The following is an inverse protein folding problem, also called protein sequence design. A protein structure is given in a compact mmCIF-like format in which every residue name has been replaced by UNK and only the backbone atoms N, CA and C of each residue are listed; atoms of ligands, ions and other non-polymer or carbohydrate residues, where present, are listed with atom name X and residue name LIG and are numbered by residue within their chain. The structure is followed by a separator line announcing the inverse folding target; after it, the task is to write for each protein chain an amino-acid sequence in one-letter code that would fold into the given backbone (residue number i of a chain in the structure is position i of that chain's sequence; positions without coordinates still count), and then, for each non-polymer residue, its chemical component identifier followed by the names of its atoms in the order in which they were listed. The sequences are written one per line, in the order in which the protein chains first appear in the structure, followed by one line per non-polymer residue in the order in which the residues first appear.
data_IF_657092512431
#
_entry.id   IF_657092512431
#
_cell.length_a   1.000
_cell.length_b   1.000
_cell.length_c   1.000
_cell.angle_alpha   90.00
_cell.angle_beta   90.00
_cell.angle_gamma   90.00
#
_symmetry.space_group_name_H-M   'P 1'
#
loop_
_entity.id
_entity.type
_entity.pdbx_description
1 polymer ?
#
# COMPACT_ATOMS: atom_id res chain seq x y z
N UNK A 1 -28.66 28.68 -6.91
CA UNK A 1 -27.25 28.13 -7.40
C UNK A 1 -26.52 27.55 -5.65
N UNK A 2 -26.57 26.70 -5.25
CA UNK A 2 -25.99 25.58 -4.42
C UNK A 2 -24.64 26.56 -4.57
N UNK A 3 -24.07 27.01 -2.96
CA UNK A 3 -23.27 27.79 -3.09
C UNK A 3 -21.80 26.49 -2.63
N UNK A 4 -20.55 26.57 -3.45
CA UNK A 4 -19.71 25.65 -3.36
C UNK A 4 -19.00 25.69 -2.10
N UNK A 5 -18.89 24.47 -1.34
CA UNK A 5 -18.41 24.81 -0.15
C UNK A 5 -16.53 25.10 -0.48
N UNK A 6 -16.17 25.81 0.74
CA UNK A 6 -14.76 26.15 0.73
C UNK A 6 -13.88 24.85 0.43
N UNK A 7 -13.09 24.92 -0.38
CA UNK A 7 -11.70 24.01 -0.63
C UNK A 7 -10.67 24.26 0.68
N UNK A 8 -10.02 23.62 0.62
CA UNK A 8 -8.57 23.76 1.81
C UNK A 8 -7.49 23.93 0.25
N UNK A 9 -6.58 25.28 0.30
CA UNK A 9 -5.82 25.88 -0.90
C UNK A 9 -4.55 24.71 -0.45
N UNK A 10 -4.27 23.75 -0.15
CA UNK A 10 -3.07 22.76 0.21
C UNK A 10 -3.82 21.23 -0.33
N UNK A 11 -4.72 20.93 -0.24
CA UNK A 11 -5.60 19.61 -0.69
C UNK A 11 -6.14 19.21 -1.41
N UNK A 12 -7.00 20.43 -1.25
CA UNK A 12 -8.08 21.00 -2.02
C UNK A 12 -9.11 20.43 -2.30
N UNK A 13 -9.35 19.46 -0.78
CA UNK A 13 -10.55 18.81 -0.16
C UNK A 13 -11.34 20.08 0.77
N UNK A 14 -12.72 19.80 0.67
CA UNK A 14 -13.73 20.28 1.43
C UNK A 14 -13.15 20.81 2.72
N UNK A 15 -12.93 22.04 3.12
CA UNK A 15 -12.57 22.71 4.74
C UNK A 15 -12.87 21.74 5.91
N UNK A 16 -14.17 21.31 6.17
CA UNK A 16 -14.55 20.32 6.91
C UNK A 16 -14.58 19.11 6.64
N UNK A 17 -13.83 18.31 5.83
CA UNK A 17 -13.20 17.25 5.66
C UNK A 17 -11.67 17.26 5.17
N UNK A 18 -10.82 18.14 5.50
CA UNK A 18 -9.53 18.51 5.12
C UNK A 18 -8.79 17.80 5.88
N UNK A 19 -7.95 16.86 4.91
CA UNK A 19 -6.71 16.24 5.59
C UNK A 19 -5.08 16.93 6.35
N UNK A 20 -5.63 17.89 6.01
CA UNK A 20 -3.78 18.65 6.11
C UNK A 20 -3.74 18.56 7.58
N UNK A 21 -4.53 19.01 8.69
CA UNK A 21 -4.56 19.18 9.88
C UNK A 21 -3.88 17.37 10.46
N UNK A 22 -4.04 16.55 9.60
CA UNK A 22 -3.63 14.63 10.07
C UNK A 22 -2.27 14.92 9.35
N UNK A 23 -1.89 15.68 8.77
CA UNK A 23 -0.32 14.99 8.08
C UNK A 23 0.87 15.85 9.28
N UNK A 24 1.76 15.17 9.15
CA UNK A 24 2.68 15.72 10.02
C UNK A 24 3.04 17.49 9.50
N UNK A 25 3.47 18.25 10.55
CA UNK A 25 3.73 19.81 10.44
C UNK A 25 4.66 19.66 9.89
N UNK A 26 5.74 18.76 10.01
CA UNK A 26 6.69 18.85 8.56
C UNK A 26 7.13 17.42 8.12
N UNK A 27 7.67 17.22 7.01
CA UNK A 27 7.91 16.38 6.12
C UNK A 27 8.71 14.79 7.30
N UNK A 28 8.67 13.75 7.24
CA UNK A 28 9.18 13.02 7.95
C UNK A 28 10.80 13.11 7.84
N UNK A 29 11.32 13.16 9.12
CA UNK A 29 13.04 12.92 8.33
C UNK A 29 13.24 11.03 8.41
N UNK A 30 13.26 10.35 7.46
CA UNK A 30 13.93 9.16 6.71
C UNK A 30 15.50 9.20 6.13
N UNK A 31 15.85 8.14 6.26
CA UNK A 31 16.77 8.02 5.48
C UNK A 31 16.75 6.70 4.51
N UNK A 32 15.81 6.12 4.63
CA UNK A 32 15.30 5.32 3.32
C UNK A 32 14.24 5.70 2.31
N UNK A 33 15.00 5.00 0.95
CA UNK A 33 13.80 6.05 -0.06
C UNK A 33 12.78 4.93 -0.78
N UNK A 34 11.71 5.34 -0.74
CA UNK A 34 10.08 4.75 -1.08
C UNK A 34 10.42 4.99 -2.31
N UNK A 35 10.18 3.85 -3.11
CA UNK A 35 9.43 4.21 -4.67
C UNK A 35 8.23 3.13 -4.71
N UNK A 36 7.51 3.86 -5.01
CA UNK A 36 5.58 3.39 -4.94
C UNK A 36 5.59 3.04 -6.89
N UNK A 37 5.87 2.33 -6.89
CA UNK A 37 4.88 1.11 -8.31
C UNK A 37 3.24 1.47 -8.34
N UNK A 38 3.19 2.47 -9.05
CA UNK A 38 1.39 2.39 -9.48
C UNK A 38 0.96 2.49 -10.27
N UNK A 39 0.32 0.77 -10.76
CA UNK A 39 -1.01 0.68 -11.56
C UNK A 39 -1.56 2.10 -11.86
N UNK A 40 -1.50 2.49 -13.32
CA UNK A 40 -2.46 3.36 -13.61
C UNK A 40 -3.99 3.46 -13.31
N UNK A 41 -4.54 2.74 -13.12
CA UNK A 41 -6.05 2.69 -12.29
C UNK A 41 -6.41 3.15 -11.01
N UNK A 42 -5.25 3.02 -10.48
CA UNK A 42 -5.30 3.65 -8.86
C UNK A 42 -4.89 5.04 -9.78
N UNK A 43 -4.78 6.09 -9.95
CA UNK A 43 -4.43 7.05 -9.68
C UNK A 43 -5.85 8.15 -9.88
N UNK A 44 -6.71 7.69 -10.29
CA UNK A 44 -7.89 8.53 -10.12
C UNK A 44 -8.92 7.44 -9.16
N UNK A 45 -8.38 6.79 -8.10
CA UNK A 45 -9.28 6.61 -7.34
C UNK A 45 -9.60 7.48 -6.03
N UNK A 46 -10.89 8.18 -5.59
CA UNK A 46 -11.18 9.15 -4.73
C UNK A 46 -10.47 8.76 -3.41
N UNK A 47 -10.17 7.42 -2.96
CA UNK A 47 -10.35 6.72 -2.00
C UNK A 47 -8.63 6.69 -1.18
N UNK A 48 -7.84 6.72 -2.81
CA UNK A 48 -6.53 6.75 -3.11
C UNK A 48 -5.59 7.16 -1.60
N UNK A 49 -4.49 6.19 -0.94
CA UNK A 49 -3.96 6.52 0.28
C UNK A 49 -2.01 6.60 -0.30
N UNK A 50 -1.56 6.53 -1.60
CA UNK A 50 -0.69 6.82 -1.84
C UNK A 50 -0.30 8.52 -2.00
N UNK A 51 -1.74 9.79 -2.08
CA UNK A 51 -1.01 10.76 -2.11
C UNK A 51 -0.65 11.38 -0.16
N UNK A 52 -1.52 10.22 0.83
CA UNK A 52 -1.15 10.74 1.82
C UNK A 52 -0.01 10.29 2.21
N UNK A 53 0.22 8.99 1.52
CA UNK A 53 1.60 8.67 2.07
C UNK A 53 2.79 9.75 1.91
N UNK A 54 3.09 10.18 0.41
CA UNK A 54 3.91 11.02 -0.46
C UNK A 54 3.61 12.60 0.36
N UNK A 55 2.51 12.89 0.99
CA UNK A 55 2.49 14.27 1.59
C UNK A 55 2.91 14.32 2.79
N UNK A 56 3.28 13.22 3.54
CA UNK A 56 4.17 12.65 5.02
C UNK A 56 5.33 12.74 4.86
N UNK A 57 5.94 12.27 3.34
CA UNK A 57 7.70 12.14 3.47
C UNK A 57 8.07 13.32 2.54
N UNK A 58 9.40 13.71 2.85
CA UNK A 58 10.19 14.18 1.61
C UNK A 58 10.22 14.05 0.45
N UNK A 59 10.06 15.00 -0.88
CA UNK A 59 9.97 15.01 -2.18
C UNK A 59 10.90 13.94 -2.67
N UNK A 60 12.42 14.16 -1.67
CA UNK A 60 13.05 13.53 -2.65
C UNK A 60 13.71 11.75 -2.37
N UNK A 61 12.98 11.22 -1.04
CA UNK A 61 12.70 10.04 -0.47
C UNK A 61 11.50 9.21 -0.84
N UNK A 62 10.12 10.16 -1.88
CA UNK A 62 9.13 9.16 -2.00
C UNK A 62 9.06 9.20 -3.59
N UNK A 63 9.02 8.50 -4.38
CA UNK A 63 8.85 8.40 -5.50
C UNK A 63 7.96 7.80 -6.16
N UNK A 64 7.23 8.28 -6.98
CA UNK A 64 5.78 7.07 -7.63
C UNK A 64 6.11 7.47 -8.46
N UNK A 65 6.08 5.96 -9.68
CA UNK A 65 6.25 5.78 -11.03
C UNK A 65 5.10 5.16 -11.28
N UNK A 66 3.92 6.08 -12.20
CA UNK A 66 2.84 5.36 -12.72
C UNK A 66 3.31 4.58 -14.16
N UNK A 67 2.97 3.09 -14.05
CA UNK A 67 2.81 2.38 -15.14
C UNK A 67 2.44 0.69 -14.97
N UNK A 68 2.48 -0.08 -15.99
CA UNK A 68 1.89 -1.19 -15.90
C UNK A 68 3.70 -1.81 -16.33
N UNK A 69 4.57 -1.25 -17.45
CA UNK A 69 5.50 -2.11 -17.86
C UNK A 69 6.76 -1.09 -17.66
N UNK A 70 7.86 -1.48 -17.00
CA UNK A 70 9.40 -0.60 -16.76
C UNK A 70 10.06 -1.63 -17.50
N UNK A 71 11.58 -1.12 -18.19
CA UNK A 71 12.35 -1.88 -18.58
C UNK A 71 13.63 -0.64 -18.99
N UNK A 72 14.95 -0.86 -19.33
CA UNK A 72 15.92 -0.08 -18.39
C UNK A 72 16.02 1.00 -19.63
N UNK A 73 15.20 0.54 -21.05
CA UNK A 73 15.16 1.94 -21.67
C UNK A 73 13.99 2.64 -21.50
N UNK A 74 12.94 2.28 -21.06
CA UNK A 74 11.59 3.15 -20.40
C UNK A 74 12.21 3.82 -19.00
N UNK A 75 12.57 3.30 -17.78
CA UNK A 75 12.88 3.92 -16.51
C UNK A 75 14.53 3.39 -16.32
N UNK A 76 15.26 4.33 -16.81
CA UNK A 76 16.73 3.62 -16.64
C UNK A 76 16.96 4.24 -14.83
N UNK A 77 16.20 5.32 -14.04
CA UNK A 77 16.43 5.22 -13.11
C UNK A 77 15.84 3.74 -12.37
N UNK A 78 15.01 3.49 -12.55
CA UNK A 78 14.29 2.20 -11.59
C UNK A 78 15.18 1.25 -11.80
N UNK A 79 15.31 0.85 -13.12
CA UNK A 79 16.39 0.09 -13.61
C UNK A 79 17.96 -0.46 -12.73
N UNK A 80 18.48 1.49 -12.34
CA UNK A 80 19.72 1.19 -11.65
C UNK A 80 19.28 0.72 -10.11
N UNK A 81 18.02 1.50 -10.29
CA UNK A 81 17.84 1.25 -8.51
C UNK A 81 17.25 -0.78 -8.04
N UNK A 82 16.81 -1.15 -9.37
CA UNK A 82 16.50 -2.14 -8.99
C UNK A 82 17.78 -3.59 -9.08
N UNK A 83 18.67 -2.80 -9.36
CA UNK A 83 20.01 -3.27 -9.62
C UNK A 83 20.80 -3.22 -8.22
N UNK A 84 20.67 -2.41 -7.45
CA UNK A 84 21.16 -2.19 -6.47
C UNK A 84 20.94 -3.35 -4.81
N UNK A 85 22.33 -3.86 -4.61
CA UNK A 85 22.43 -4.79 -3.63
C UNK A 85 21.14 -4.47 -2.34
N UNK A 86 21.19 -3.16 -1.99
CA UNK A 86 20.33 -2.52 -0.76
C UNK A 86 19.13 -2.29 -1.04
N UNK A 87 18.34 -2.61 -2.39
CA UNK A 87 17.17 -2.49 -2.60
C UNK A 87 16.32 -3.85 -1.98
N UNK A 88 15.35 -3.24 -1.68
CA UNK A 88 14.15 -4.31 -1.76
C UNK A 88 12.84 -4.37 -2.47
N UNK A 89 12.37 -5.22 -2.69
CA UNK A 89 10.60 -5.27 -3.17
C UNK A 89 9.51 -5.91 -2.22
N UNK A 90 9.08 -5.21 -1.86
CA UNK A 90 8.05 -5.38 -0.95
C UNK A 90 6.69 -5.88 -1.85
N UNK A 91 6.74 -7.64 -2.04
CA UNK A 91 5.47 -8.27 -2.37
C UNK A 91 5.39 -9.57 -2.09
N UNK A 92 4.56 -9.87 -1.60
CA UNK A 92 3.73 -11.61 -1.62
C UNK A 92 4.53 -12.12 -2.46
N UNK A 93 5.46 -13.23 -2.21
CA UNK A 93 5.45 -14.45 -2.67
C UNK A 93 6.08 -15.83 -2.06
N UNK A 94 6.45 -16.88 -2.69
CA UNK A 94 6.68 -18.11 -1.96
C UNK A 94 8.10 -18.32 -1.66
N UNK A 95 8.91 -17.45 -2.30
CA UNK A 95 10.60 -16.96 -1.97
C UNK A 95 10.62 -15.77 -1.27
N UNK A 96 9.74 -15.11 -0.46
CA UNK A 96 9.75 -13.40 0.00
C UNK A 96 10.16 -14.04 1.49
N UNK A 97 11.30 -12.93 1.76
CA UNK A 97 11.66 -13.37 3.32
C UNK A 97 10.97 -12.25 4.53
N UNK A 98 10.45 -12.62 5.39
CA UNK A 98 10.07 -11.76 6.30
C UNK A 98 10.86 -10.75 6.94
N UNK A 99 10.26 -9.30 6.62
CA UNK A 99 11.27 -8.28 6.53
C UNK A 99 12.07 -7.92 7.59
N UNK A 100 11.68 -8.02 8.65
CA UNK A 100 12.19 -7.90 9.59
C UNK A 100 13.26 -9.01 10.90
N UNK A 101 13.04 -10.41 9.84
CA UNK A 101 13.87 -11.76 9.77
C UNK A 101 15.03 -11.17 9.20
N UNK A 102 14.72 -10.95 7.72
CA UNK A 102 15.45 -11.05 6.98
C UNK A 102 16.92 -8.88 7.36
N UNK A 103 16.51 -8.57 8.11
CA UNK A 103 17.18 -7.07 8.30
C UNK A 103 18.14 -7.69 9.90
N UNK A 104 17.79 -8.42 9.92
CA UNK A 104 18.81 -8.74 11.20
C UNK A 104 20.33 -9.87 10.87
N UNK A 105 20.06 -10.74 9.82
CA UNK A 105 20.53 -11.17 9.00
C UNK A 105 21.46 -10.75 7.84
N UNK A 106 20.98 -9.67 7.03
CA UNK A 106 21.76 -8.94 6.30
C UNK A 106 22.58 -8.55 6.48
N UNK A 107 23.55 -8.97 5.39
CA UNK A 107 25.12 -7.87 5.39
C UNK A 107 25.19 -6.83 5.02
N UNK A 108 24.46 -6.34 3.96
CA UNK A 108 24.11 -5.07 3.82
C UNK A 108 23.04 -4.23 4.29
N UNK A 109 23.08 -3.31 5.16
CA UNK A 109 21.63 -2.38 5.67
C UNK A 109 20.96 -1.94 4.58
N UNK A 110 19.43 -2.52 3.99
CA UNK A 110 18.89 -1.98 3.07
C UNK A 110 18.53 -0.20 3.05
N UNK A 111 18.84 0.33 1.98
CA UNK A 111 18.49 1.68 2.21
C UNK A 111 17.16 2.17 1.33
N UNK A 112 16.38 1.24 0.30
CA UNK A 112 15.59 1.80 -0.63
C UNK A 112 14.72 0.32 -0.49
N UNK A 113 13.05 0.81 -0.52
CA UNK A 113 12.14 -0.17 -0.64
C UNK A 113 11.52 0.42 -2.06
N UNK A 114 11.05 -0.95 -2.39
CA UNK A 114 10.28 -0.53 -3.64
C UNK A 114 8.55 -1.47 -3.59
N UNK A 115 7.96 -0.30 -3.36
CA UNK A 115 6.21 -1.19 -3.01
C UNK A 115 5.45 -0.85 -4.18
N UNK A 116 4.51 -1.57 -4.32
CA UNK A 116 3.90 -1.70 -5.89
C UNK A 116 2.10 -1.82 -5.15
N UNK A 117 1.74 -0.34 -6.09
CA UNK A 117 0.32 0.23 -5.56
C UNK A 117 -0.50 -0.27 -6.65
N UNK A 118 -1.67 -1.24 -6.05
CA UNK A 118 -2.75 -2.08 -6.99
C UNK A 118 -3.32 -2.93 -6.11
N UNK A 119 -4.87 -2.99 -6.57
CA UNK A 119 -5.46 -4.21 -6.34
C UNK A 119 -4.60 -5.27 -7.05
N UNK A 120 -4.71 -6.49 -6.36
CA UNK A 120 -4.02 -7.81 -6.08
C UNK A 120 -3.83 -8.58 -7.17
N UNK A 121 -4.46 -8.62 -8.24
CA UNK A 121 -4.40 -8.69 -10.15
C UNK A 121 -3.64 -7.56 -10.21
N UNK A 122 -3.70 -6.22 -10.01
CA UNK A 122 -2.47 -5.38 -10.52
C UNK A 122 -1.76 -5.44 -10.66
N UNK A 123 -1.18 -5.40 -9.11
CA UNK A 123 -0.05 -5.73 -8.67
C UNK A 123 1.15 -7.07 -9.25
N UNK A 124 0.16 -7.75 -8.86
CA UNK A 124 0.45 -9.13 -9.83
C UNK A 124 1.19 -9.06 -11.25
N UNK A 125 0.29 -8.48 -11.64
CA UNK A 125 0.34 -7.77 -13.13
C UNK A 125 1.61 -7.10 -13.47
N UNK A 126 1.64 -6.01 -12.45
CA UNK A 126 3.25 -5.27 -12.62
C UNK A 126 3.89 -6.07 -11.79
N UNK A 127 3.97 -6.87 -11.10
CA UNK A 127 5.62 -8.02 -10.28
C UNK A 127 5.83 -9.28 -11.51
N UNK A 128 4.77 -9.97 -12.21
CA UNK A 128 5.45 -10.46 -13.48
C UNK A 128 5.70 -10.19 -14.89
N UNK A 129 5.18 -9.22 -15.35
CA UNK A 129 5.82 -8.65 -16.98
C UNK A 129 6.76 -7.39 -16.54
N UNK A 130 7.47 -7.39 -15.19
CA UNK A 130 8.76 -6.64 -14.98
C UNK A 130 9.78 -7.34 -14.67
N UNK A 131 10.49 -8.05 -15.56
CA UNK A 131 11.80 -8.60 -15.07
C UNK A 131 12.90 -7.82 -14.22
N UNK A 132 12.91 -6.60 -13.95
CA UNK A 132 13.71 -5.81 -13.47
C UNK A 132 13.30 -6.47 -11.67
N UNK A 133 11.95 -6.34 -11.43
CA UNK A 133 11.31 -6.97 -9.85
C UNK A 133 11.67 -8.02 -9.95
N UNK A 134 12.47 -8.68 -10.26
CA UNK A 134 13.08 -10.29 -9.26
C UNK A 134 14.86 -10.13 -9.28
N UNK A 135 15.40 -8.42 -9.34
CA UNK A 135 16.36 -8.48 -9.32
C UNK A 135 16.71 -8.06 -7.66
N UNK A 136 15.80 -6.99 -7.04
CA UNK A 136 15.98 -6.76 -5.36
C UNK A 136 15.37 -8.01 -5.08
N UNK A 137 15.81 -8.09 -3.45
CA UNK A 137 15.26 -9.61 -2.62
C UNK A 137 13.60 -8.81 -2.03
N UNK A 138 13.63 -10.14 -2.57
CA UNK A 138 11.95 -10.14 -2.38
C UNK A 138 11.51 -10.28 -0.89
N UNK A 139 10.59 -9.51 -0.19
CA UNK A 139 10.28 -9.41 1.36
C UNK A 139 9.12 -9.33 1.41
N UNK A 140 8.53 -9.55 2.48
CA UNK A 140 6.98 -9.47 2.89
C UNK A 140 7.09 -8.97 4.28
N UNK A 141 5.97 -8.36 4.82
CA UNK A 141 5.58 -7.38 6.05
C UNK A 141 4.58 -9.17 6.90
N UNK A 142 4.83 -9.35 8.43
CA UNK A 142 4.03 -10.17 8.97
C UNK A 142 3.77 -9.81 9.85
N UNK A 143 2.78 -9.57 9.45
CA UNK A 143 1.56 -8.28 10.52
C UNK A 143 0.13 -9.14 10.62
N UNK A 144 0.30 -9.04 12.31
CA UNK A 144 -0.46 -9.50 12.65
C UNK A 144 -1.79 -8.63 13.27
N UNK A 145 -1.83 -7.19 12.47
CA UNK A 145 -2.67 -6.54 12.84
C UNK A 145 -3.51 -6.33 11.78
N UNK A 146 -4.78 -6.16 11.57
CA UNK A 146 -5.58 -5.81 11.16
C UNK A 146 -5.64 -4.51 10.82
N UNK A 147 -5.72 -4.14 9.18
CA UNK A 147 -5.57 -2.77 8.57
C UNK A 147 -7.06 -1.94 9.04
N UNK A 148 -6.49 -0.58 9.16
CA UNK A 148 -7.08 0.54 9.30
C UNK A 148 -7.72 0.72 8.87
N UNK A 149 -7.59 0.51 6.95
CA UNK A 149 -8.09 0.97 6.41
C UNK A 149 -9.81 0.73 5.93
N UNK A 150 -10.49 0.39 6.87
CA UNK A 150 -11.96 0.20 7.26
C UNK A 150 -12.81 0.53 5.68
N UNK A 151 -12.74 1.21 5.22
CA UNK A 151 -13.50 1.99 4.04
C UNK A 151 -13.31 1.19 2.25
N UNK A 152 -12.37 0.46 2.25
CA UNK A 152 -12.66 -0.36 1.19
C UNK A 152 -12.39 -1.88 1.61
N UNK A 153 -13.13 -2.43 0.63
CA UNK A 153 -13.59 -4.06 0.83
C UNK A 153 -11.72 -4.64 0.41
N UNK A 154 -11.39 -5.40 1.27
CA UNK A 154 -10.15 -5.74 1.46
C UNK A 154 -10.20 -7.29 1.07
N UNK A 155 -9.13 -8.43 1.00
CA UNK A 155 -9.17 -9.71 0.73
C UNK A 155 -9.53 -10.17 2.02
N UNK A 156 -8.60 -10.34 2.69
CA UNK A 156 -8.55 -10.73 4.68
C UNK A 156 -8.71 -9.06 5.38
N UNK A 157 -8.77 -9.32 6.42
CA UNK A 157 -8.80 -8.18 7.15
C UNK A 157 -7.42 -7.84 7.42
N UNK A 158 -6.26 -8.73 7.25
CA UNK A 158 -4.29 -8.66 7.14
C UNK A 158 -4.14 -8.28 5.70
N UNK A 159 -4.92 -7.90 4.83
CA UNK A 159 -4.70 -7.00 4.14
C UNK A 159 -4.16 -5.88 4.25
N UNK A 160 -3.14 -5.30 4.34
CA UNK A 160 -2.74 -3.86 4.53
C UNK A 160 -2.94 -2.96 3.17
N UNK A 161 -3.28 -1.70 3.21
CA UNK A 161 -3.52 -0.55 2.47
C UNK A 161 -1.82 -0.04 1.97
N UNK A 162 -1.26 0.27 0.78
CA UNK A 162 -0.18 0.58 0.39
C UNK A 162 0.33 1.89 1.50
N UNK A 163 -0.69 2.58 2.33
CA UNK A 163 0.16 3.77 2.95
C UNK A 163 0.41 2.56 4.63
N UNK A 164 -0.56 1.90 4.53
CA UNK A 164 0.12 0.94 6.03
C UNK A 164 1.29 0.32 5.85
N UNK A 165 0.90 -0.39 4.53
CA UNK A 165 2.51 -1.44 3.90
C UNK A 165 3.74 -0.07 4.35
N UNK A 166 3.97 0.68 3.97
CA UNK A 166 4.81 1.79 3.54
C UNK A 166 5.21 2.09 5.19
N UNK A 167 3.92 2.23 6.17
CA UNK A 167 4.26 3.10 7.38
C UNK A 167 4.77 1.56 8.20
N UNK A 168 4.53 0.42 8.16
CA UNK A 168 5.48 -0.73 9.02
C UNK A 168 6.38 -0.92 8.24
N UNK A 169 6.63 -1.02 7.32
CA UNK A 169 8.13 -1.12 6.50
C UNK A 169 9.16 -0.05 6.88
N UNK A 170 8.74 1.33 6.67
CA UNK A 170 9.40 2.18 7.32
C UNK A 170 9.74 2.53 8.73
N UNK A 171 8.81 1.85 9.45
CA UNK A 171 9.11 1.79 10.80
C UNK A 171 10.25 0.89 11.15
N UNK A 172 10.37 -0.34 10.79
CA UNK A 172 10.80 -1.30 10.49
C UNK A 172 12.60 -0.84 10.09
N UNK A 173 12.56 -0.96 9.06
CA UNK A 173 13.93 0.15 8.32
C UNK A 173 14.63 1.07 8.87
N UNK A 174 13.51 2.14 9.28
CA UNK A 174 14.16 3.02 10.51
C UNK A 174 14.53 2.92 11.84
N UNK A 175 14.03 1.75 12.24
CA UNK A 175 14.12 1.40 13.73
C UNK A 175 13.18 2.40 14.40
N UNK A 176 12.03 2.95 14.36
CA UNK A 176 11.32 4.28 14.66
C UNK A 176 9.87 4.08 14.78
N UNK A 177 9.27 3.69 15.51
CA UNK A 177 7.90 3.60 15.65
C UNK A 177 7.08 4.22 15.30
N UNK A 178 7.48 5.30 15.66
CA UNK A 178 6.79 7.16 15.53
C UNK A 178 6.39 7.14 14.11
N UNK A 179 7.12 6.70 13.08
CA UNK A 179 7.26 6.89 11.84
C UNK A 179 5.95 6.08 11.58
N UNK A 180 5.64 5.42 12.10
CA UNK A 180 4.46 4.42 11.59
C UNK A 180 2.94 5.01 12.30
N UNK A 181 3.05 5.53 13.27
CA UNK A 181 1.94 6.44 13.98
C UNK A 181 1.86 7.27 13.24
N UNK A 182 2.64 8.04 13.05
CA UNK A 182 2.50 9.87 12.24
C UNK A 182 2.08 8.94 10.85
N UNK A 183 2.65 7.78 9.96
CA UNK A 183 2.43 8.13 8.34
C UNK A 183 0.15 7.05 9.19
N UNK A 184 -0.10 7.05 9.91
CA UNK A 184 -0.97 6.40 9.68
C UNK A 184 -2.51 7.18 10.35
N UNK A 185 -1.99 8.13 10.99
CA UNK A 185 -2.88 8.90 11.35
C UNK A 185 -3.76 9.90 10.25
N UNK A 186 -3.15 10.33 9.24
CA UNK A 186 -4.03 10.86 7.66
C UNK A 186 -5.48 9.52 7.20
N UNK A 187 -4.80 8.09 7.76
CA UNK A 187 -5.22 7.53 6.82
C UNK A 187 -6.76 7.07 7.83
N UNK A 188 -6.03 7.38 9.55
CA UNK A 188 -7.56 7.08 10.32
C UNK A 188 -8.39 8.21 9.93
N UNK A 189 -8.23 9.68 9.97
CA UNK A 189 -8.63 10.84 9.92
C UNK A 189 -9.51 10.61 8.59
N UNK A 190 -8.66 10.22 7.23
CA UNK A 190 -9.98 9.87 5.91
C UNK A 190 -10.75 8.36 6.38
N UNK A 191 -10.59 7.50 6.73
CA UNK A 191 -11.95 6.46 7.52
C UNK A 191 -13.39 7.58 8.34
N UNK A 192 -12.39 8.17 9.44
CA UNK A 192 -13.44 8.70 10.42
C UNK A 192 -14.30 9.34 9.09
N UNK A 193 -13.79 10.36 8.67
CA UNK A 193 -14.24 11.52 8.02
C UNK A 193 -15.31 11.05 7.03
N UNK A 194 -14.93 9.83 6.22
CA UNK A 194 -15.81 8.97 5.55
C UNK A 194 -16.98 8.24 6.51
N UNK A 195 -16.74 7.65 7.54
CA UNK A 195 -17.73 7.29 7.91
C UNK A 195 -18.80 7.82 8.60
N UNK A 196 -18.26 9.25 9.04
CA UNK A 196 -19.17 10.19 9.74
C UNK A 196 -20.08 10.59 8.26
N UNK A 197 -19.69 10.56 7.35
CA UNK A 197 -20.36 11.33 6.16
C UNK A 197 -20.93 9.85 4.98
N UNK A 198 -21.24 8.80 5.77
CA UNK A 198 -22.09 7.73 5.81
C UNK A 198 -21.66 6.42 5.45
N UNK A 199 -20.32 7.16 4.86
CA UNK A 199 -20.02 5.44 4.49
C UNK A 199 -19.95 4.25 5.60
N UNK A 200 -19.88 3.01 4.73
CA UNK A 200 -19.86 1.75 6.07
C UNK A 200 -18.59 1.18 5.99
N UNK A 201 -18.14 0.50 7.37
CA UNK A 201 -17.15 -0.53 7.62
C UNK A 201 -17.52 -1.28 6.17
N UNK A 202 -16.27 -1.66 5.96
CA UNK A 202 -16.38 -2.83 4.58
C UNK A 202 -15.33 -3.80 5.07
N UNK A 203 -16.26 -5.03 5.58
CA UNK A 203 -16.08 -6.08 5.85
C UNK A 203 -15.30 -7.05 4.93
N UNK A 204 -14.22 -7.66 5.27
CA UNK A 204 -13.13 -8.61 4.50
C UNK A 204 -14.15 -9.65 3.72
N UNK A 205 -13.50 -9.76 2.29
CA UNK A 205 -14.33 -10.65 1.31
C UNK A 205 -14.35 -12.67 2.01
N UNK A 206 -12.92 -12.17 2.60
CA UNK A 206 -12.88 -13.56 3.75
C UNK A 206 -14.00 -13.62 5.00
N UNK A 207 -14.17 -12.38 5.50
CA UNK A 207 -15.33 -12.67 6.79
C UNK A 207 -16.51 -12.47 6.16
N UNK A 208 -16.88 -11.82 5.13
CA UNK A 208 -18.09 -12.29 3.75
C UNK A 208 -18.45 -13.63 3.78
N UNK A 209 -17.24 -14.34 3.16
CA UNK A 209 -17.33 -15.57 2.59
C UNK A 209 -17.54 -16.77 3.57
N UNK A 210 -17.11 -16.84 5.14
CA UNK A 210 -16.98 -17.44 6.14
C UNK A 210 -18.27 -17.42 6.83
N UNK A 211 -18.87 -15.88 7.16
CA UNK A 211 -20.42 -16.12 7.49
C UNK A 211 -21.78 -16.23 6.42
N UNK A 212 -21.30 -16.66 5.05
CA UNK A 212 -22.44 -16.70 4.15
C UNK A 212 -22.97 -15.14 4.05
N UNK A 213 -21.98 -13.86 4.29
CA UNK A 213 -22.84 -12.70 4.17
C UNK A 213 -22.52 -12.11 2.70
N UNK A 214 -21.74 -12.70 1.70
CA UNK A 214 -21.35 -12.59 0.71
C UNK A 214 -22.33 -12.50 -0.72
N UNK A 215 -22.45 -11.34 -1.09
CA UNK A 215 -23.83 -10.50 -1.68
C UNK A 215 -24.06 -11.12 -3.40
N UNK A 216 -22.93 -11.53 -3.70
CA UNK A 216 -22.63 -11.94 -5.01
C UNK A 216 -22.74 -13.65 -5.27
N UNK A 217 -22.81 -14.08 -6.68
CA UNK A 217 -23.06 -15.74 -6.79
C UNK A 217 -21.75 -15.81 -7.05
N UNK A 218 -21.46 -17.22 -6.44
CA UNK A 218 -20.36 -17.91 -6.75
C UNK A 218 -19.51 -17.91 -8.18
N UNK A 219 -18.59 -17.65 -8.11
CA UNK A 219 -17.87 -17.75 -9.96
C UNK A 219 -18.10 -18.87 -10.45
N UNK A 220 -18.74 -19.19 -11.50
CA UNK A 220 -18.30 -20.41 -12.15
C UNK A 220 -17.15 -21.14 -12.95
N UNK A 221 -16.34 -19.96 -12.85
CA UNK A 221 -14.85 -20.21 -13.26
C UNK A 221 -14.01 -21.22 -11.96
N UNK A 222 -13.20 -22.04 -12.72
CA UNK A 222 -12.64 -22.77 -11.52
C UNK A 222 -11.55 -22.39 -10.77
N UNK A 223 -11.12 -21.01 -11.71
CA UNK A 223 -9.90 -20.76 -10.60
C UNK A 223 -10.05 -19.66 -9.97
N UNK A 224 -11.62 -18.59 -10.12
CA UNK A 224 -12.19 -17.75 -9.59
C UNK A 224 -12.35 -18.78 -8.33
N UNK A 225 -13.13 -19.63 -8.31
CA UNK A 225 -13.59 -20.45 -7.11
C UNK A 225 -12.68 -20.74 -6.64
N UNK A 226 -11.34 -21.59 -6.87
CA UNK A 226 -10.22 -21.89 -6.09
C UNK A 226 -9.68 -20.68 -5.41
N UNK A 227 -9.74 -19.84 -5.90
CA UNK A 227 -9.40 -18.16 -4.67
C UNK A 227 -10.02 -18.14 -3.94
N UNK A 228 -11.83 -18.41 -4.31
CA UNK A 228 -12.69 -17.75 -3.03
C UNK A 228 -12.31 -18.93 -1.87
N UNK A 229 -11.89 -20.24 -2.46
CA UNK A 229 -12.06 -21.62 -1.18
C UNK A 229 -10.79 -20.92 -0.31
N UNK A 230 -9.37 -20.46 -1.36
CA UNK A 230 -8.60 -19.90 -0.28
C UNK A 230 -8.44 -18.76 1.02
N UNK A 231 -9.42 -18.14 0.16
CA UNK A 231 -10.10 -16.62 1.36
C UNK A 231 -10.72 -17.43 2.52
N UNK A 232 -11.60 -18.42 2.14
CA UNK A 232 -12.54 -19.04 3.47
C UNK A 232 -11.62 -20.09 3.64
N UNK A 233 -10.27 -20.20 3.73
CA UNK A 233 -9.45 -21.52 4.51
C UNK A 233 -7.93 -19.99 5.13
N UNK A 234 -8.44 -18.54 4.97
CA UNK A 234 -7.03 -18.00 5.41
C UNK A 234 -5.96 -18.32 4.78
N UNK A 235 -5.66 -18.78 3.45
CA UNK A 235 -4.95 -19.28 3.23
C UNK A 235 -4.27 -17.84 2.37
N UNK A 236 -3.01 -18.03 2.41
CA UNK A 236 -1.99 -16.70 0.99
C UNK A 236 -2.73 -17.09 -0.17
N UNK A 237 -2.91 -15.88 -0.78
CA UNK A 237 -3.37 -15.96 -2.44
C UNK A 237 -2.18 -15.41 -3.23
#
# INVERSE_FOLDING_TARGET
PAERRPECSHCSRPQKVCLCPFLPAHPLHISTYLYIIQHPAEENKVLRTVPLLAACLPKDKCKIKIGRRFSEERDPELSTICRKSDTLILYPGAEAANLEEFILDSPVYPSTIIIIDGTWSQAKDIFYKNSLFRLPKQVQLKTSISSQYVIRAQPTNRCLSTLECAAVALSILEKNNYIQETLLRPLQALCSFQLQHGAQIRLSKEHLLKNGLYPKPMPKNKRKLRKMELLMNSVKI
#
